data_IF_872070238495
#
_entry.id   IF_872070238495
#
_cell.length_a   1.000
_cell.length_b   1.000
_cell.length_c   1.000
_cell.angle_alpha   90.00
_cell.angle_beta   90.00
_cell.angle_gamma   90.00
#
_symmetry.space_group_name_H-M   'P 1'
#
loop_
_entity.id
_entity.type
_entity.pdbx_description
1 polymer ?
#
# COMPACT_ATOMS: atom_id res chain seq x y z
N UNK A 1 -16.78 -26.72 -19.72
CA UNK A 1 -16.28 -25.37 -19.40
C UNK A 1 -17.66 -24.56 -19.14
N UNK A 2 -17.69 -23.61 -17.88
CA UNK A 2 -19.21 -23.64 -18.08
C UNK A 2 -19.57 -21.96 -18.36
N UNK A 3 -20.76 -21.64 -18.57
CA UNK A 3 -21.31 -19.99 -19.10
C UNK A 3 -20.70 -19.34 -18.09
N UNK A 4 -20.62 -19.64 -16.94
CA UNK A 4 -20.25 -18.41 -15.92
C UNK A 4 -18.82 -18.17 -16.21
N UNK A 5 -17.80 -18.94 -16.44
CA UNK A 5 -16.07 -18.38 -16.80
C UNK A 5 -16.14 -17.59 -17.98
N UNK A 6 -17.16 -17.50 -18.83
CA UNK A 6 -17.23 -16.97 -20.09
C UNK A 6 -17.64 -15.86 -19.86
N UNK A 7 -19.09 -15.78 -19.08
CA UNK A 7 -19.22 -14.05 -18.69
C UNK A 7 -18.20 -13.41 -17.52
N UNK A 8 -17.76 -14.33 -16.84
CA UNK A 8 -16.34 -13.50 -15.81
C UNK A 8 -15.06 -12.88 -16.86
N UNK A 9 -14.54 -13.70 -17.94
CA UNK A 9 -13.99 -13.28 -19.13
C UNK A 9 -14.30 -11.78 -19.56
N UNK A 10 -15.79 -12.27 -19.85
CA UNK A 10 -16.11 -11.28 -21.05
C UNK A 10 -16.43 -9.71 -20.32
N UNK A 11 -16.63 -9.68 -18.81
CA UNK A 11 -16.92 -8.36 -18.33
C UNK A 11 -15.32 -7.52 -17.67
N UNK A 12 -13.96 -8.44 -17.81
CA UNK A 12 -13.02 -7.89 -17.79
C UNK A 12 -12.73 -7.51 -19.05
N UNK A 13 -13.35 -7.64 -20.14
CA UNK A 13 -12.49 -7.32 -21.66
C UNK A 13 -13.35 -5.40 -21.92
N UNK A 14 -14.48 -5.36 -21.02
CA UNK A 14 -14.91 -4.17 -21.37
C UNK A 14 -15.07 -2.91 -19.98
N UNK A 15 -14.08 -3.14 -19.03
CA UNK A 15 -13.96 -1.85 -18.24
C UNK A 15 -12.91 -0.87 -19.42
N UNK A 16 -13.36 0.27 -19.36
CA UNK A 16 -12.36 1.52 -19.49
C UNK A 16 -11.03 1.26 -18.88
N UNK A 17 -9.95 1.41 -19.46
CA UNK A 17 -8.68 1.07 -18.63
C UNK A 17 -9.02 2.72 -18.30
N UNK A 18 -8.04 2.77 -16.67
CA UNK A 18 -7.96 4.67 -16.25
C UNK A 18 -6.84 5.03 -17.20
N UNK A 19 -6.80 6.02 -17.25
CA UNK A 19 -5.63 6.68 -17.59
C UNK A 19 -5.13 7.35 -16.43
N UNK A 20 -3.75 7.29 -16.38
CA UNK A 20 -2.90 7.47 -15.26
C UNK A 20 -2.44 9.06 -15.40
N UNK A 21 -2.33 9.74 -14.44
CA UNK A 21 -1.00 10.45 -14.26
C UNK A 21 0.20 9.77 -12.93
N UNK A 22 1.64 9.96 -13.21
CA UNK A 22 2.54 9.67 -12.16
C UNK A 22 3.11 10.35 -11.52
N UNK A 23 2.66 10.21 -10.27
CA UNK A 23 3.43 11.56 -9.43
C UNK A 23 4.78 10.60 -8.75
N UNK A 24 6.22 11.03 -8.55
CA UNK A 24 6.77 10.84 -7.27
C UNK A 24 6.74 11.04 -6.12
N UNK A 25 6.06 10.48 -4.93
CA UNK A 25 5.98 10.83 -4.02
C UNK A 25 7.38 10.85 -2.94
N UNK A 26 7.45 11.81 -2.28
CA UNK A 26 8.63 11.59 -1.01
C UNK A 26 8.60 10.25 0.20
N UNK A 27 9.22 9.19 -0.27
CA UNK A 27 9.25 8.38 1.10
C UNK A 27 10.03 7.81 1.65
N UNK A 28 11.14 9.14 1.95
CA UNK A 28 12.61 8.96 2.91
C UNK A 28 12.29 8.40 4.15
N UNK A 29 13.17 7.48 4.84
CA UNK A 29 13.13 6.99 6.15
C UNK A 29 12.43 7.71 6.94
N UNK A 30 12.15 7.03 8.02
CA UNK A 30 10.97 7.56 9.23
C UNK A 30 11.92 6.90 10.31
N UNK A 31 11.43 7.87 11.10
CA UNK A 31 12.11 7.26 12.60
C UNK A 31 11.24 6.46 12.99
N UNK A 32 11.77 5.33 13.62
CA UNK A 32 11.42 4.35 14.10
C UNK A 32 11.10 4.55 15.69
N UNK A 33 9.48 4.29 15.90
CA UNK A 33 8.69 4.45 16.85
C UNK A 33 8.71 2.87 18.21
N UNK A 34 8.90 1.77 17.19
CA UNK A 34 9.13 0.98 18.25
C UNK A 34 10.39 0.24 18.37
N UNK A 35 10.03 -1.03 19.30
CA UNK A 35 11.48 -1.63 19.55
C UNK A 35 12.53 -2.76 18.23
N UNK A 36 13.33 -2.00 18.38
CA UNK A 36 14.54 -2.02 17.03
C UNK A 36 14.38 -3.83 16.74
N UNK A 37 14.10 -4.50 17.42
CA UNK A 37 13.04 -5.71 17.38
C UNK A 37 12.32 -6.43 16.34
N UNK A 38 11.72 -5.49 16.47
CA UNK A 38 10.29 -5.12 15.79
C UNK A 38 10.45 -4.67 14.43
N UNK A 39 10.96 -3.54 14.02
CA UNK A 39 11.16 -2.87 13.32
C UNK A 39 12.35 -2.69 12.51
N UNK A 40 13.75 -2.47 11.80
CA UNK A 40 14.70 -2.57 11.05
C UNK A 40 15.31 -0.95 10.96
N UNK A 41 14.08 -0.45 11.13
CA UNK A 41 14.23 0.88 10.47
C UNK A 41 14.94 1.34 9.07
N UNK A 42 14.57 0.30 7.87
CA UNK A 42 14.78 0.74 6.86
C UNK A 42 16.14 0.01 6.85
N UNK A 43 16.64 -0.39 7.36
CA UNK A 43 17.67 -0.99 7.60
C UNK A 43 18.11 -2.02 6.46
N UNK A 44 17.60 -2.53 6.24
CA UNK A 44 18.20 -3.09 4.72
C UNK A 44 18.19 -2.65 3.74
N UNK A 45 16.91 -1.93 2.99
CA UNK A 45 16.65 -1.10 2.53
C UNK A 45 15.54 -0.18 2.09
N UNK A 46 16.23 1.28 2.38
CA UNK A 46 15.77 2.42 1.94
C UNK A 46 15.25 2.58 0.91
N UNK A 47 14.32 3.59 0.86
CA UNK A 47 13.85 4.16 -0.54
C UNK A 47 13.75 5.79 -0.15
N UNK A 48 13.54 6.47 -0.97
CA UNK A 48 13.31 8.40 -0.83
C UNK A 48 12.20 8.66 -1.54
N UNK A 49 11.69 7.70 -2.86
CA UNK A 49 10.72 7.79 -3.97
C UNK A 49 9.84 6.49 -4.04
N UNK A 50 9.03 6.82 -4.31
CA UNK A 50 7.77 5.84 -4.63
C UNK A 50 6.63 6.76 -6.00
N UNK A 51 7.06 5.89 -7.05
CA UNK A 51 6.08 6.72 -8.10
C UNK A 51 4.73 6.12 -7.91
N UNK A 52 3.86 6.79 -7.52
CA UNK A 52 2.09 6.81 -7.64
C UNK A 52 1.48 7.09 -9.01
N UNK A 53 0.86 6.39 -9.60
CA UNK A 53 -0.21 6.00 -10.62
C UNK A 53 -1.50 6.65 -10.12
N UNK A 54 -1.79 7.83 -9.97
CA UNK A 54 -2.96 8.22 -9.84
C UNK A 54 -3.78 8.44 -10.77
N UNK A 55 -5.27 7.36 -10.74
CA UNK A 55 -6.11 7.69 -12.52
C UNK A 55 -6.32 9.37 -12.41
N UNK A 56 -6.39 9.69 -13.34
CA UNK A 56 -7.25 11.29 -13.75
C UNK A 56 -8.14 11.18 -13.22
N UNK A 57 -8.63 12.49 -12.83
CA UNK A 57 -9.73 12.93 -12.25
C UNK A 57 -10.15 12.21 -10.46
N UNK A 58 -9.18 11.65 -10.02
CA UNK A 58 -9.40 11.03 -9.29
C UNK A 58 -8.39 12.03 -8.25
N UNK A 59 -8.47 12.50 -6.48
CA UNK A 59 -9.36 12.39 -5.65
C UNK A 59 -9.96 13.65 -4.94
N UNK A 60 -11.35 13.31 -4.08
CA UNK A 60 -11.35 13.70 -2.89
C UNK A 60 -11.90 12.11 -2.42
N UNK A 61 -11.52 12.06 -1.18
CA UNK A 61 -12.19 10.83 -0.45
C UNK A 61 -13.67 9.99 -0.52
N UNK A 62 -13.66 10.34 -1.79
CA UNK A 62 -15.41 9.89 -2.60
C UNK A 62 -15.13 9.67 -3.57
N UNK A 63 -13.62 9.17 -4.52
CA UNK A 63 -13.70 8.51 -5.76
C UNK A 63 -14.96 6.92 -5.82
N UNK A 64 -14.86 6.24 -7.01
CA UNK A 64 -16.53 5.49 -6.79
C UNK A 64 -15.66 4.07 -5.69
N UNK A 65 -16.55 3.57 -4.99
CA UNK A 65 -16.65 2.22 -4.17
C UNK A 65 -15.42 2.59 -3.02
N UNK A 66 -15.04 3.81 -2.59
CA UNK A 66 -14.15 4.45 -1.66
C UNK A 66 -15.32 4.07 -0.29
N UNK A 67 -15.35 3.31 0.84
CA UNK A 67 -16.20 3.28 2.20
C UNK A 67 -16.39 4.84 2.78
N UNK A 68 -15.21 5.14 2.23
CA UNK A 68 -14.58 6.79 2.69
C UNK A 68 -14.06 6.48 4.19
N UNK A 69 -13.86 5.07 4.80
CA UNK A 69 -12.74 4.97 6.16
C UNK A 69 -11.71 4.38 6.11
N UNK A 70 -10.59 4.49 6.79
CA UNK A 70 -9.62 3.68 6.90
C UNK A 70 -9.68 3.20 7.62
N UNK A 71 -9.96 1.87 7.60
CA UNK A 71 -10.17 0.38 8.14
C UNK A 71 -9.30 -0.67 8.08
N UNK A 72 -9.50 -1.57 8.99
CA UNK A 72 -8.32 -3.19 8.81
C UNK A 72 -8.67 -3.75 7.43
N UNK A 73 -9.67 -3.32 6.17
CA UNK A 73 -9.77 -4.16 4.94
C UNK A 73 -8.93 -3.37 4.40
N UNK A 74 -8.89 -4.73 3.17
CA UNK A 74 -7.83 -4.14 1.74
C UNK A 74 -8.49 -3.17 1.06
N UNK A 75 -8.26 -2.23 0.75
CA UNK A 75 -9.10 -0.65 -0.10
C UNK A 75 -9.69 -1.30 -1.26
N UNK A 76 -10.39 -0.65 -1.86
CA UNK A 76 -10.94 -0.93 -3.30
C UNK A 76 -10.00 -0.06 -3.74
N UNK A 77 -9.26 -0.60 -5.29
CA UNK A 77 -8.74 0.69 -6.16
C UNK A 77 -7.01 0.85 -5.70
N UNK A 78 -6.73 -0.29 -4.66
CA UNK A 78 -5.32 -0.43 -4.34
C UNK A 78 -4.51 -1.69 -4.95
N UNK A 79 -3.67 -1.18 -6.11
CA UNK A 79 -2.46 -2.38 -6.44
C UNK A 79 -1.12 -1.99 -6.70
N UNK A 80 -0.14 -2.35 -6.30
CA UNK A 80 1.16 -2.44 -6.67
C UNK A 80 1.75 -2.99 -7.82
N UNK A 81 1.91 -2.59 -8.76
CA UNK A 81 2.07 -3.14 -10.43
C UNK A 81 3.71 -3.31 -10.76
N UNK A 82 3.76 -4.43 -10.68
CA UNK A 82 5.56 -5.06 -11.58
C UNK A 82 5.77 -3.94 -12.96
N UNK A 83 6.60 -3.22 -13.00
CA UNK A 83 6.83 -2.78 -13.92
C UNK A 83 7.55 -3.69 -14.97
N UNK A 84 8.77 -4.78 -14.25
CA UNK A 84 8.60 -5.96 -15.31
C UNK A 84 8.31 -7.05 -14.89
N UNK A 85 8.82 -8.14 -15.36
CA UNK A 85 8.51 -9.98 -14.78
C UNK A 85 9.82 -9.74 -13.94
N UNK A 86 9.61 -10.14 -12.73
CA UNK A 86 10.63 -10.92 -11.90
C UNK A 86 11.23 -12.18 -11.42
N UNK A 87 11.81 -13.64 -11.89
CA UNK A 87 11.32 -14.53 -11.75
C UNK A 87 11.44 -15.08 -10.12
N UNK A 88 11.75 -14.00 -9.20
CA UNK A 88 11.58 -14.76 -7.69
C UNK A 88 10.08 -14.90 -7.27
N UNK A 89 9.60 -13.83 -7.54
CA UNK A 89 7.72 -13.70 -7.08
C UNK A 89 6.78 -14.14 -8.02
N UNK A 90 6.33 -15.67 -7.72
CA UNK A 90 5.74 -16.18 -8.67
C UNK A 90 4.68 -15.44 -9.16
N UNK A 91 4.48 -16.11 -10.33
CA UNK A 91 3.29 -15.14 -11.22
C UNK A 91 1.42 -14.74 -10.65
N UNK A 92 1.23 -16.07 -9.65
CA UNK A 92 0.20 -16.30 -8.80
C UNK A 92 -0.06 -15.14 -7.75
N UNK A 93 1.60 -14.93 -6.81
CA UNK A 93 1.46 -13.71 -6.12
C UNK A 93 1.06 -12.19 -6.92
N UNK A 94 1.47 -12.01 -8.59
CA UNK A 94 1.39 -10.59 -8.73
C UNK A 94 0.08 -10.88 -10.03
N UNK A 95 -0.72 -11.30 -9.79
CA UNK A 95 -2.32 -11.62 -10.37
C UNK A 95 -3.22 -10.28 -10.26
N UNK A 96 -3.19 -9.94 -11.31
CA UNK A 96 -3.99 -8.69 -11.65
C UNK A 96 -5.18 -8.67 -10.45
N UNK A 97 -5.85 -8.10 -9.37
CA UNK A 97 -6.58 -8.31 -9.10
C UNK A 97 -8.10 -7.07 -9.10
N UNK A 98 -7.05 -5.98 -9.42
CA UNK A 98 -7.81 -4.87 -9.90
C UNK A 98 -7.71 -4.53 -11.46
N UNK A 99 -8.03 -5.00 -12.41
CA UNK A 99 -7.60 -4.82 -13.71
C UNK A 99 -8.04 -3.49 -14.23
N UNK A 100 -8.86 -2.63 -13.96
CA UNK A 100 -8.50 -1.29 -14.26
C UNK A 100 -7.85 -0.44 -13.93
N UNK A 101 -7.05 -1.34 -12.91
CA UNK A 101 -5.64 -0.40 -12.69
C UNK A 101 -4.12 -0.65 -13.34
N UNK A 102 -3.73 -1.88 -14.03
CA UNK A 102 -2.94 -2.05 -14.41
C UNK A 102 -3.15 -2.24 -16.39
N UNK A 103 -1.66 -1.59 -16.82
CA UNK A 103 -1.72 -1.43 -18.44
C UNK A 103 -1.45 -3.06 -19.19
N UNK A 104 -1.55 -2.90 -19.80
CA UNK A 104 -1.43 -4.51 -21.05
C UNK A 104 -0.09 -4.83 -20.58
N UNK A 105 -0.04 -6.14 -20.33
CA UNK A 105 1.22 -6.98 -19.92
C UNK A 105 1.81 -6.55 -18.50
N UNK A 106 0.99 -5.56 -17.85
CA UNK A 106 1.50 -5.84 -16.52
C UNK A 106 0.62 -6.23 -15.89
N UNK A 107 1.46 -6.98 -14.50
CA UNK A 107 1.45 -7.55 -13.32
C UNK A 107 1.04 -6.64 -12.15
N UNK A 108 0.02 -7.24 -10.97
CA UNK A 108 -0.08 -6.45 -9.85
C UNK A 108 0.26 -7.86 -8.95
N UNK A 109 0.66 -7.07 -7.67
CA UNK A 109 0.57 -8.51 -6.41
C UNK A 109 -1.08 -8.34 -5.86
N UNK A 110 -1.18 -9.15 -5.83
CA UNK A 110 -2.46 -9.73 -5.00
C UNK A 110 -2.26 -9.10 -3.67
N UNK A 111 -3.48 -8.40 -3.05
CA UNK A 111 -3.34 -7.66 -1.41
C UNK A 111 -3.27 -8.47 -0.27
N UNK A 112 -2.94 -10.32 -0.38
CA UNK A 112 -2.60 -11.11 0.13
C UNK A 112 -1.22 -11.56 0.00
N UNK A 113 -0.29 -10.89 -1.29
CA UNK A 113 1.04 -11.91 -1.39
C UNK A 113 1.87 -10.67 -0.80
N UNK A 114 1.32 -9.72 -0.28
CA UNK A 114 2.41 -8.36 0.45
C UNK A 114 3.86 -8.85 1.21
N UNK A 115 3.27 -9.95 2.43
CA UNK A 115 4.46 -10.36 3.01
C UNK A 115 5.12 -11.54 2.62
N UNK A 116 5.00 -12.44 1.65
CA UNK A 116 5.40 -12.82 1.05
C UNK A 116 6.30 -12.56 -0.16
N UNK A 117 5.75 -11.01 -0.98
CA UNK A 117 6.44 -10.44 -1.80
C UNK A 117 8.12 -9.73 -1.29
N UNK A 118 7.66 -9.49 -0.21
CA UNK A 118 8.79 -8.89 1.08
C UNK A 118 9.54 -9.33 0.88
N UNK A 119 9.40 -11.17 1.46
CA UNK A 119 10.30 -12.13 2.03
C UNK A 119 11.49 -12.26 0.90
N UNK A 120 10.71 -11.98 -0.01
CA UNK A 120 11.47 -12.48 -1.54
C UNK A 120 12.16 -11.42 -2.42
N UNK A 121 11.58 -9.88 -2.14
CA UNK A 121 12.33 -8.56 -2.35
C UNK A 121 13.92 -9.00 -1.63
N UNK A 122 13.13 -9.08 -0.16
CA UNK A 122 14.74 -9.01 0.84
C UNK A 122 15.33 -10.16 0.43
N UNK A 123 15.08 -11.40 0.06
CA UNK A 123 15.84 -12.89 0.08
C UNK A 123 16.76 -12.44 -1.66
N UNK A 124 16.32 -11.67 -2.41
CA UNK A 124 16.87 -10.88 -3.50
C UNK A 124 17.42 -9.72 -3.79
N UNK A 125 17.82 -9.22 -2.81
CA UNK A 125 18.16 -8.24 -2.65
C UNK A 125 17.69 -6.93 -3.54
N UNK A 126 16.71 -7.09 -4.08
CA UNK A 126 15.80 -6.65 -4.89
C UNK A 126 15.18 -4.66 -4.66
N UNK A 127 15.51 -3.87 -4.46
CA UNK A 127 14.85 -2.90 -4.10
C UNK A 127 13.35 -2.97 -4.66
N UNK A 128 12.75 -2.47 -3.72
CA UNK A 128 10.88 -2.54 -3.90
C UNK A 128 10.84 -1.52 -5.47
N UNK A 129 11.30 -0.08 -5.46
CA UNK A 129 11.67 0.90 -6.06
C UNK A 129 11.94 0.61 -7.61
N UNK A 130 12.90 -0.47 -7.50
CA UNK A 130 13.06 -0.97 -8.62
C UNK A 130 12.47 -2.11 -10.14
N UNK A 131 11.12 -2.60 -9.16
CA UNK A 131 10.27 -3.67 -9.92
C UNK A 131 8.59 -2.73 -9.83
N UNK A 132 8.74 -2.51 -8.33
CA UNK A 132 6.93 -1.87 -8.24
C UNK A 132 7.20 -0.47 -8.25
N UNK A 133 5.48 0.05 -8.65
CA UNK A 133 4.70 1.15 -8.89
C UNK A 133 3.63 1.21 -7.68
N UNK A 134 3.26 2.03 -6.88
CA UNK A 134 1.77 2.13 -6.76
C UNK A 134 0.74 2.59 -7.53
N UNK A 135 -0.62 1.94 -8.02
CA UNK A 135 -1.85 2.65 -8.36
C UNK A 135 -2.72 2.87 -7.11
N UNK A 136 -3.33 3.95 -6.79
CA UNK A 136 -4.45 4.34 -5.87
C UNK A 136 -5.06 5.17 -5.97
N UNK A 137 -6.76 4.55 -5.87
CA UNK A 137 -7.81 5.84 -6.60
C UNK A 137 -8.51 6.50 -5.41
N UNK A 138 -7.89 5.86 -4.07
CA UNK A 138 -8.98 6.87 -3.21
C UNK A 138 -7.47 7.35 -2.07
N UNK A 139 -7.77 8.15 -1.04
CA UNK A 139 -6.93 8.56 0.41
C UNK A 139 -6.76 7.58 0.82
N UNK A 140 -7.76 6.79 1.23
CA UNK A 140 -7.62 5.25 1.92
C UNK A 140 -6.66 4.50 1.34
N UNK A 141 -7.12 4.06 0.24
CA UNK A 141 -6.20 3.36 -1.37
C UNK A 141 -4.87 3.54 -1.14
N UNK A 142 -4.58 5.33 -0.70
CA UNK A 142 -2.76 5.91 -0.73
C UNK A 142 -2.28 5.77 0.31
N UNK A 143 -3.51 5.98 1.60
CA UNK A 143 -2.84 5.43 2.47
C UNK A 143 -2.45 3.88 2.93
N UNK A 144 -3.22 2.83 2.55
CA UNK A 144 -2.28 2.04 2.29
C UNK A 144 -1.63 1.17 1.49
N UNK A 145 -1.29 2.29 0.46
CA UNK A 145 -0.44 2.00 -0.16
C UNK A 145 0.87 2.40 0.50
N UNK A 146 0.53 3.76 1.14
CA UNK A 146 1.97 3.88 2.32
C UNK A 146 2.16 2.95 2.94
N UNK A 147 1.69 2.41 3.59
CA UNK A 147 1.40 1.32 4.68
C UNK A 147 2.12 0.38 4.41
N UNK A 148 1.98 -0.20 3.19
CA UNK A 148 2.42 -1.16 2.92
C UNK A 148 3.97 -1.48 1.93
N UNK A 149 3.97 0.26 1.81
CA UNK A 149 5.55 0.78 0.87
C UNK A 149 6.85 0.63 2.32
N UNK A 150 6.05 0.84 3.47
CA UNK A 150 6.67 0.28 4.92
C UNK A 150 7.19 -0.49 4.87
N UNK A 151 6.20 -1.30 4.78
CA UNK A 151 6.55 -3.22 5.23
C UNK A 151 7.51 -3.67 4.07
N UNK A 152 7.12 -3.32 2.94
CA UNK A 152 8.43 -3.77 1.86
C UNK A 152 9.67 -3.46 1.63
N UNK A 153 9.88 -1.78 3.71
CA UNK A 153 11.56 -1.76 3.65
C UNK A 153 11.89 -1.90 5.08
N UNK A 154 11.08 -2.88 5.62
CA UNK A 154 11.40 -3.89 7.20
C UNK A 154 11.47 -5.20 6.74
N UNK A 155 12.19 -6.18 7.07
CA UNK A 155 12.17 -7.62 7.11
C UNK A 155 12.40 -7.68 8.82
N UNK A 156 11.81 -8.94 9.75
CA UNK A 156 11.85 -9.29 10.58
C UNK A 156 11.18 -10.05 10.72
N UNK A 157 10.75 -11.00 12.29
CA UNK A 157 9.47 -11.91 12.21
C UNK A 157 8.45 -11.60 12.61
N UNK A 158 8.08 -10.09 12.33
CA UNK A 158 6.90 -9.92 12.57
C UNK A 158 5.75 -10.69 13.72
N UNK A 159 6.44 -10.90 14.65
CA UNK A 159 6.13 -11.68 15.89
C UNK A 159 5.19 -10.74 16.61
N UNK A 160 5.79 -9.48 16.71
CA UNK A 160 4.68 -8.34 17.64
C UNK A 160 3.94 -7.48 16.22
N UNK A 161 2.63 -8.16 16.00
CA UNK A 161 2.15 -7.39 14.79
C UNK A 161 1.26 -6.22 14.66
N UNK A 162 0.85 -5.59 16.50
CA UNK A 162 0.37 -4.30 16.86
C UNK A 162 1.71 -3.45 17.02
N UNK A 163 2.54 -3.62 17.00
CA UNK A 163 3.75 -3.08 17.22
C UNK A 163 4.75 -2.72 15.46
N UNK A 164 4.37 -3.44 15.00
CA UNK A 164 5.04 -3.39 13.03
C UNK A 164 3.85 -2.81 12.65
N UNK A 165 2.62 -3.06 12.76
CA UNK A 165 1.46 -2.30 11.85
C UNK A 165 1.57 -0.79 12.16
N UNK A 166 1.46 -0.25 14.01
CA UNK A 166 2.02 0.83 14.20
C UNK A 166 3.16 1.44 13.42
N UNK A 167 4.04 1.15 13.06
CA UNK A 167 5.48 1.66 12.77
C UNK A 167 5.08 1.90 11.44
N UNK A 168 4.43 1.07 10.43
CA UNK A 168 3.70 1.21 9.33
C UNK A 168 3.05 2.23 8.93
N UNK A 169 1.84 2.39 9.82
CA UNK A 169 1.02 3.11 10.18
C UNK A 169 1.65 4.47 10.06
N UNK A 170 2.57 4.80 10.97
CA UNK A 170 3.21 6.26 11.34
C UNK A 170 4.36 6.25 10.25
N UNK A 171 4.93 5.71 9.11
CA UNK A 171 5.61 5.79 7.83
C UNK A 171 4.59 6.38 6.97
N UNK A 172 3.23 5.64 7.05
CA UNK A 172 2.57 5.68 5.91
C UNK A 172 1.70 7.69 5.90
N UNK A 173 1.56 7.81 7.46
CA UNK A 173 0.81 9.11 7.83
C UNK A 173 2.16 10.45 7.73
N UNK A 174 3.52 10.07 8.27
CA UNK A 174 4.57 10.59 7.60
C UNK A 174 4.62 11.23 6.54
N UNK A 175 4.49 10.01 5.64
CA UNK A 175 4.72 10.83 4.15
C UNK A 175 3.32 10.79 3.50
N UNK A 176 2.26 10.96 3.68
CA UNK A 176 0.67 11.26 3.53
C UNK A 176 1.24 12.93 3.74
N UNK A 177 1.77 13.02 4.79
CA UNK A 177 1.39 14.87 5.21
C UNK A 177 2.80 14.88 4.47
N UNK A 178 3.60 14.73 4.30
CA UNK A 178 5.21 15.00 3.39
C UNK A 178 4.45 15.89 2.02
N UNK A 179 3.65 14.51 1.46
CA UNK A 179 3.49 14.60 -0.01
C UNK A 179 1.78 15.48 0.01
N UNK A 180 1.11 15.73 1.03
CA UNK A 180 -0.38 16.28 0.75
C UNK A 180 -0.29 17.14 -0.30
N UNK A 181 0.19 18.29 -0.52
CA UNK A 181 0.24 19.23 -1.58
C UNK A 181 0.26 18.80 -2.94
N UNK A 182 1.49 17.66 -3.34
CA UNK A 182 1.38 17.14 -4.34
C UNK A 182 -0.38 16.21 -4.67
N UNK A 183 -0.50 15.33 -3.58
CA UNK A 183 -1.65 14.16 -3.77
C UNK A 183 -2.98 15.56 -3.37
N UNK A 184 -2.96 16.68 -3.27
CA UNK A 184 -4.01 18.00 -3.76
C UNK A 184 -5.01 17.68 -2.27
N UNK A 185 -4.45 17.20 -1.52
CA UNK A 185 -5.06 17.16 0.11
C UNK A 185 -5.16 18.16 0.72
N UNK A 186 -6.24 18.53 1.56
CA UNK A 186 -6.12 19.35 2.34
C UNK A 186 -5.60 19.16 3.99
N UNK A 187 -5.18 19.81 4.52
CA UNK A 187 -4.61 19.72 6.03
C UNK A 187 -6.05 19.04 7.14
N UNK A 188 -7.20 19.70 6.37
CA UNK A 188 -8.82 18.39 7.31
C UNK A 188 -8.48 17.11 7.02
N UNK A 189 -7.83 16.80 5.46
CA UNK A 189 -8.22 15.57 4.84
C UNK A 189 -6.55 14.75 5.77
N UNK A 190 -5.72 15.05 6.16
CA UNK A 190 -4.31 14.87 6.26
C UNK A 190 -5.27 14.36 8.28
N UNK A 191 -5.35 15.35 8.70
CA UNK A 191 -5.71 15.50 9.71
C UNK A 191 -6.84 14.11 10.68
N UNK A 192 -7.87 13.87 9.39
CA UNK A 192 -8.67 12.79 9.26
C UNK A 192 -8.05 11.14 9.64
N UNK A 193 -7.08 11.42 8.06
CA UNK A 193 -6.48 10.22 8.29
C UNK A 193 -5.86 10.16 9.45
N UNK A 194 -4.88 11.12 10.00
CA UNK A 194 -4.20 10.51 11.11
C UNK A 194 -5.35 10.26 12.10
N UNK A 195 -6.20 10.59 12.37
CA UNK A 195 -7.36 9.96 13.31
C UNK A 195 -7.95 8.12 13.31
N UNK A 196 -8.18 8.77 11.81
CA UNK A 196 -8.56 7.04 11.52
C UNK A 196 -7.70 6.42 11.97
N UNK A 197 -6.67 6.10 11.60
CA UNK A 197 -5.30 5.41 11.53
C UNK A 197 -5.08 5.41 12.98
N UNK A 198 -4.69 6.16 13.83
CA UNK A 198 -4.68 5.66 15.26
C UNK A 198 -5.48 5.66 15.79
N UNK A 199 -7.26 5.72 15.49
CA UNK A 199 -7.84 4.91 16.23
C UNK A 199 -7.90 3.35 15.79
N UNK A 200 -7.69 2.97 14.63
CA UNK A 200 -6.99 1.23 14.37
C UNK A 200 -6.18 1.01 14.79
N UNK A 201 -4.95 1.79 15.03
CA UNK A 201 -3.38 1.08 15.84
C UNK A 201 -4.41 1.65 17.15
N UNK A 202 -4.92 1.99 17.94
CA UNK A 202 -5.47 1.82 19.21
C UNK A 202 -6.25 0.03 19.45
N UNK A 203 -7.28 0.02 18.40
CA UNK A 203 -8.01 -0.92 18.11
C UNK A 203 -6.93 -2.23 18.40
N UNK A 204 -5.72 -2.48 17.41
CA UNK A 204 -4.83 -3.18 17.39
C UNK A 204 -4.28 -3.91 18.46
N UNK A 205 -4.13 -2.86 19.31
CA UNK A 205 -3.36 -2.92 20.58
C UNK A 205 -4.45 -3.54 21.74
N UNK A 206 -5.35 -3.08 21.80
CA UNK A 206 -6.42 -3.41 22.91
C UNK A 206 -6.48 -5.20 22.25
N UNK A 207 -7.05 -5.61 20.95
CA UNK A 207 -7.00 -6.73 20.61
C UNK A 207 -5.63 -8.01 20.86
N UNK A 208 -4.20 -7.03 20.87
CA UNK A 208 -3.44 -7.67 21.57
C UNK A 208 -3.25 -7.80 22.69
N UNK A 209 -4.53 -6.94 23.73
CA UNK A 209 -4.26 -7.31 25.41
C UNK A 209 -3.26 -6.17 25.96
N UNK A 210 -2.87 -5.10 24.88
CA UNK A 210 -1.75 -4.38 25.48
C UNK A 210 -2.00 -3.06 25.61
N UNK A 211 -1.77 -2.10 26.26
CA UNK A 211 -1.70 -0.09 26.25
C UNK A 211 -0.97 -0.16 24.86
N UNK A 212 -1.34 1.13 24.10
CA UNK A 212 -0.91 1.27 22.95
C UNK A 212 0.26 2.39 23.24
N UNK A 213 1.41 1.98 22.54
CA UNK A 213 2.61 2.78 22.71
C UNK A 213 1.97 4.34 22.11
N UNK A 214 3.29 5.04 22.60
CA UNK A 214 2.49 6.65 22.14
C UNK A 214 2.21 7.05 20.87
N UNK A 215 0.93 7.32 20.75
CA UNK A 215 0.29 7.28 19.03
C UNK A 215 1.41 8.60 17.56
N UNK A 216 1.05 8.11 16.96
CA UNK A 216 1.89 8.65 15.75
C UNK A 216 1.38 10.06 15.21
#
# INVERSE_FOLDING_TARGET
MSSASLLARLANVCQPRLVFDEVTLRVTPVHCVVPSHVFDAFGWCASDALVWRRPRGALPWRSRGATGAIDGANPAGLAFVLTREVAFLPRELAALHVPALAREGEWALAPWAIDDATDQLYETRTPPESVLVVAAESVEALVWALHDWAHFHNHGPFDDVAATELQCDHAALTWLAANASLAGLSDADVDRARREVSALSRARFAEAGREPLSPP
#
